data_IF_184960969490
#
_entry.id   IF_184960969490
#
_cell.length_a   1.000
_cell.length_b   1.000
_cell.length_c   1.000
_cell.angle_alpha   90.00
_cell.angle_beta   90.00
_cell.angle_gamma   90.00
#
_symmetry.space_group_name_H-M   'P 1'
#
loop_
_entity.id
_entity.type
_entity.pdbx_description
1 polymer ?
#
# COMPACT_ATOMS: atom_id res chain seq x y z
N UNK A 1 -13.74 5.60 24.41
CA UNK A 1 -15.49 4.93 23.47
C UNK A 1 -14.03 3.54 22.81
N UNK A 2 -14.18 2.01 23.57
CA UNK A 2 -13.83 0.83 22.52
C UNK A 2 -14.85 0.38 21.55
N UNK A 3 -13.97 1.12 20.60
CA UNK A 3 -14.14 0.81 18.96
C UNK A 3 -14.33 -0.63 18.81
N UNK A 4 -14.89 -1.65 19.59
CA UNK A 4 -15.02 -2.69 19.44
C UNK A 4 -15.30 -3.50 18.16
N UNK A 5 -16.02 -2.50 17.24
CA UNK A 5 -16.11 -2.84 15.60
C UNK A 5 -16.23 -2.44 14.85
N UNK A 6 -14.17 -1.70 14.89
CA UNK A 6 -13.84 -1.03 13.88
C UNK A 6 -12.21 -3.00 13.76
N UNK A 7 -12.43 -2.60 12.61
CA UNK A 7 -11.18 -3.99 11.94
C UNK A 7 -9.97 -2.89 11.65
N UNK A 8 -8.93 -3.91 11.97
CA UNK A 8 -7.55 -3.03 11.76
C UNK A 8 -7.03 -2.37 10.83
N UNK A 9 -6.86 -1.22 11.23
CA UNK A 9 -5.78 -0.55 10.00
C UNK A 9 -5.11 -0.98 8.65
N UNK A 10 -4.93 -1.11 8.05
CA UNK A 10 -4.43 -1.01 6.98
C UNK A 10 -3.59 -0.36 6.33
N UNK A 11 -2.42 -0.40 6.33
CA UNK A 11 -0.86 0.49 5.92
C UNK A 11 -0.54 -0.10 4.79
N UNK A 12 -0.08 0.62 4.30
CA UNK A 12 0.83 0.02 2.73
C UNK A 12 2.16 0.36 2.96
N UNK A 13 3.02 -0.29 2.46
CA UNK A 13 4.53 -0.01 2.99
C UNK A 13 4.79 0.15 1.25
N UNK A 14 5.39 1.05 0.73
CA UNK A 14 5.79 1.17 -0.85
C UNK A 14 7.76 1.87 -0.63
N UNK A 15 8.34 1.64 -1.82
CA UNK A 15 9.79 2.18 -1.31
C UNK A 15 10.56 1.24 -2.75
N UNK A 16 11.77 1.80 -2.93
CA UNK A 16 12.82 0.81 -3.92
C UNK A 16 14.12 0.22 -2.62
N UNK A 17 14.68 -0.86 -3.29
CA UNK A 17 15.72 -1.70 -2.84
C UNK A 17 16.78 -1.33 -1.38
N UNK A 18 16.74 0.26 -1.48
CA UNK A 18 17.59 0.76 -0.62
C UNK A 18 17.26 1.27 0.72
N UNK A 19 15.78 0.81 0.51
CA UNK A 19 15.52 1.10 2.13
C UNK A 19 14.78 -0.28 2.62
N UNK A 20 15.57 -1.86 2.50
CA UNK A 20 15.07 -2.83 2.96
C UNK A 20 14.92 -2.70 4.65
N UNK A 21 16.24 -2.30 5.12
CA UNK A 21 16.27 -2.53 7.04
C UNK A 21 15.08 -1.89 7.22
N UNK A 22 14.67 -0.58 6.43
CA UNK A 22 13.87 -0.04 7.28
C UNK A 22 12.52 -0.27 7.19
N UNK A 23 12.42 -0.39 6.11
CA UNK A 23 10.80 -1.31 5.82
C UNK A 23 11.11 -2.38 6.50
N UNK A 24 11.66 -3.27 6.92
CA UNK A 24 11.33 -4.57 7.70
C UNK A 24 10.73 -4.35 8.81
N UNK A 25 11.96 -3.13 9.84
CA UNK A 25 11.52 -2.24 10.97
C UNK A 25 9.98 -2.08 10.99
N UNK A 26 9.67 -1.00 9.56
CA UNK A 26 8.21 -0.57 9.20
C UNK A 26 7.19 -1.60 9.56
N UNK A 27 7.42 -3.13 8.93
CA UNK A 27 6.60 -4.26 8.87
C UNK A 27 6.59 -4.58 10.25
N UNK A 28 7.57 -4.82 11.27
CA UNK A 28 7.23 -5.23 12.86
C UNK A 28 6.72 -4.28 13.85
N UNK A 29 6.80 -2.76 13.47
CA UNK A 29 6.16 -2.10 13.82
C UNK A 29 4.61 -1.57 13.63
N UNK A 30 4.16 -1.95 12.11
CA UNK A 30 2.93 -2.13 11.95
C UNK A 30 1.98 -3.42 12.39
N UNK A 31 2.35 -4.59 12.62
CA UNK A 31 2.53 -5.70 13.61
C UNK A 31 2.14 -5.39 14.61
N UNK A 32 2.77 -4.76 15.56
CA UNK A 32 2.90 -4.48 16.93
C UNK A 32 2.28 -3.20 17.44
N UNK A 33 1.48 -2.83 16.31
CA UNK A 33 0.27 -1.85 16.33
C UNK A 33 -1.06 -2.36 16.11
N UNK A 34 -1.26 -3.48 16.32
CA UNK A 34 -2.66 -4.56 15.97
C UNK A 34 -3.11 -4.24 14.24
N UNK A 35 -1.89 -3.61 13.45
CA UNK A 35 -2.51 -3.28 12.02
C UNK A 35 -2.30 -4.04 10.97
N UNK A 36 -2.77 -4.18 9.85
CA UNK A 36 -2.31 -4.60 8.82
C UNK A 36 -1.43 -4.60 7.83
N UNK A 37 -0.66 -5.30 7.40
CA UNK A 37 0.54 -4.48 6.41
C UNK A 37 -0.03 -5.03 4.96
N UNK A 38 0.49 -4.05 3.87
CA UNK A 38 -0.10 -4.40 2.88
C UNK A 38 1.49 -3.74 1.86
N UNK A 39 1.50 -4.50 0.52
CA UNK A 39 2.22 -4.21 0.08
C UNK A 39 1.91 -4.74 -1.49
N UNK A 40 3.05 -4.96 -2.40
CA UNK A 40 3.19 -5.18 -3.73
C UNK A 40 4.09 -7.22 -3.73
N UNK A 41 4.33 -7.62 -2.92
CA UNK A 41 5.12 -8.36 -2.92
C UNK A 41 4.43 -9.75 -2.18
N UNK A 42 4.72 -10.90 -2.51
CA UNK A 42 4.95 -12.56 -2.13
C UNK A 42 5.35 -12.89 -0.64
N UNK A 43 6.62 -12.04 -0.15
CA UNK A 43 6.88 -12.79 1.14
C UNK A 43 8.14 -13.54 0.77
N UNK A 44 8.63 -13.95 -0.73
CA UNK A 44 9.54 -15.29 -0.72
C UNK A 44 10.92 -14.58 -1.05
N UNK A 45 11.19 -13.62 -0.82
CA UNK A 45 12.46 -12.91 -1.35
C UNK A 45 13.31 -11.98 -0.11
N UNK A 46 13.82 -12.04 0.14
CA UNK A 46 14.48 -10.34 1.02
C UNK A 46 14.76 -9.00 0.58
N UNK A 47 15.02 -9.01 -0.80
CA UNK A 47 16.08 -8.39 -1.71
C UNK A 47 15.33 -6.73 -2.28
N UNK A 48 13.66 -7.00 -1.47
CA UNK A 48 13.05 -5.61 -2.05
C UNK A 48 12.25 -5.26 -1.02
N UNK A 49 11.99 -3.89 -1.18
CA UNK A 49 11.49 -2.82 0.16
C UNK A 49 10.12 -3.96 0.57
N UNK A 50 9.34 -4.59 -0.47
CA UNK A 50 8.17 -5.20 0.02
C UNK A 50 8.33 -6.39 0.35
N UNK A 51 8.90 -7.48 0.18
CA UNK A 51 8.71 -8.44 1.02
C UNK A 51 9.93 -8.39 2.33
N UNK A 52 10.39 -7.23 2.27
CA UNK A 52 11.03 -6.86 3.95
C UNK A 52 10.36 -6.70 4.91
N UNK A 53 9.34 -6.10 4.15
CA UNK A 53 8.31 -5.17 5.43
C UNK A 53 7.11 -6.36 5.62
N UNK A 54 6.71 -7.55 4.95
CA UNK A 54 5.99 -8.53 5.09
C UNK A 54 7.06 -9.48 5.72
N UNK A 55 8.38 -9.67 6.13
CA UNK A 55 9.12 -10.47 6.65
C UNK A 55 9.18 -9.29 8.23
N UNK A 56 9.33 -8.61 8.41
CA UNK A 56 9.08 -7.67 9.61
C UNK A 56 7.90 -8.00 10.45
N UNK A 57 6.39 -7.86 9.62
CA UNK A 57 5.63 -8.05 9.73
C UNK A 57 4.88 -9.66 10.84
N UNK A 58 6.00 -10.91 9.39
CA UNK A 58 5.56 -12.09 10.12
C UNK A 58 6.15 -12.33 11.08
N UNK A 59 8.03 -11.30 11.53
CA UNK A 59 8.28 -11.81 12.49
C UNK A 59 7.92 -11.71 13.76
N UNK A 60 6.81 -10.36 13.72
CA UNK A 60 6.26 -9.76 14.93
C UNK A 60 4.79 -10.86 14.97
N UNK A 61 4.63 -11.56 14.09
CA UNK A 61 3.36 -12.36 14.38
C UNK A 61 2.06 -11.81 13.72
N UNK A 62 1.98 -10.90 13.07
CA UNK A 62 0.92 -9.80 12.82
C UNK A 62 0.54 -10.22 10.92
N UNK A 63 -0.28 -9.51 10.46
CA UNK A 63 -1.18 -9.82 9.37
C UNK A 63 -0.52 -9.00 8.74
N UNK A 64 -0.38 -9.79 7.02
CA UNK A 64 -0.04 -9.17 6.48
C UNK A 64 -0.46 -9.69 4.75
N UNK A 65 -1.00 -8.73 4.24
CA UNK A 65 -1.76 -8.94 2.39
C UNK A 65 -0.43 -8.46 1.51
N UNK A 66 -0.36 -9.39 0.31
CA UNK A 66 0.94 -8.99 -0.54
C UNK A 66 0.24 -8.99 -2.42
N UNK A 67 -0.04 -8.11 -2.53
CA UNK A 67 -0.81 -7.51 -4.17
C UNK A 67 0.06 -7.87 -5.29
N UNK A 68 0.29 -9.26 -6.26
CA UNK A 68 1.21 -9.44 -6.83
C UNK A 68 0.76 -9.02 -8.04
N UNK A 69 2.06 -8.50 -9.00
CA UNK A 69 1.71 -8.44 -9.97
C UNK A 69 0.85 -9.06 -11.45
N UNK A 70 1.44 -10.59 -11.14
CA UNK A 70 0.86 -11.62 -12.52
C UNK A 70 -0.27 -12.20 -12.08
N UNK A 71 -1.10 -12.70 -12.71
CA UNK A 71 -1.85 -13.56 -12.56
C UNK A 71 -1.33 -15.10 -12.20
N UNK A 72 -1.73 -15.93 -11.69
CA UNK A 72 -0.78 -17.13 -11.01
C UNK A 72 -0.60 -18.10 -12.41
N UNK A 73 -1.33 -18.00 -13.25
CA UNK A 73 -2.12 -18.97 -14.78
C UNK A 73 -0.58 -19.04 -15.64
N UNK A 74 0.41 -17.94 -15.18
CA UNK A 74 1.47 -17.97 -16.09
C UNK A 74 2.74 -19.13 -15.48
N UNK A 75 2.22 -19.85 -14.70
CA UNK A 75 3.33 -21.23 -14.02
C UNK A 75 3.87 -20.44 -12.97
N UNK A 76 4.56 -19.82 -12.40
CA UNK A 76 5.69 -19.18 -12.15
C UNK A 76 5.71 -18.96 -10.08
N UNK A 77 4.45 -20.32 -9.72
CA UNK A 77 4.57 -20.51 -8.04
C UNK A 77 5.77 -21.26 -7.74
N UNK A 78 6.63 -20.61 -6.69
CA UNK A 78 6.75 -21.37 -5.40
C UNK A 78 5.89 -22.07 -4.82
N UNK A 79 5.67 -23.71 -4.43
CA UNK A 79 4.57 -24.34 -3.94
C UNK A 79 4.69 -24.21 -2.69
N UNK A 80 5.68 -23.46 -2.16
CA UNK A 80 6.08 -23.05 -0.61
C UNK A 80 4.85 -22.40 -0.33
N UNK A 81 4.33 -20.68 -0.96
CA UNK A 81 3.58 -20.35 -0.70
C UNK A 81 2.32 -20.53 0.00
N UNK A 82 2.09 -21.77 1.11
CA UNK A 82 0.94 -21.95 1.65
C UNK A 82 0.18 -20.67 1.71
N UNK A 83 -1.36 -20.68 1.99
CA UNK A 83 -2.53 -19.69 2.66
C UNK A 83 -1.18 -19.75 4.37
N UNK A 84 -0.49 -18.94 4.88
CA UNK A 84 -0.08 -18.79 6.10
C UNK A 84 -1.37 -17.89 6.73
N UNK A 85 -1.77 -18.43 8.01
CA UNK A 85 -3.07 -17.85 9.14
C UNK A 85 -3.10 -16.38 9.04
N UNK A 86 -1.60 -15.98 8.81
CA UNK A 86 -1.38 -14.12 8.91
C UNK A 86 -1.15 -14.06 7.67
N UNK A 87 -1.37 -14.10 6.67
CA UNK A 87 -0.76 -13.67 5.22
C UNK A 87 -1.85 -14.34 4.22
N UNK A 88 -2.57 -13.03 3.36
CA UNK A 88 -3.03 -13.36 2.48
C UNK A 88 -2.53 -12.70 0.92
N UNK A 89 -2.29 -13.28 0.05
CA UNK A 89 -1.82 -12.55 -1.72
C UNK A 89 -3.17 -12.92 -2.28
N UNK A 90 -3.17 -12.01 -2.78
CA UNK A 90 -3.75 -11.18 -4.29
C UNK A 90 -3.70 -11.12 -5.67
N UNK A 91 -3.80 -11.80 -6.23
CA UNK A 91 -3.07 -11.95 -7.78
C UNK A 91 -4.12 -11.66 -8.50
N UNK A 92 -4.34 -10.09 -8.79
CA UNK A 92 -5.33 -9.38 -9.49
C UNK A 92 -4.65 -9.62 -10.99
N UNK A 93 -3.91 -9.91 -11.76
CA UNK A 93 -3.96 -10.13 -12.83
C UNK A 93 -3.37 -8.62 -13.66
N UNK A 94 -3.19 -7.72 -12.95
CA UNK A 94 -3.45 -6.21 -13.11
C UNK A 94 -2.29 -5.76 -13.68
N UNK A 95 -1.23 -6.41 -13.79
CA UNK A 95 0.35 -5.73 -14.49
C UNK A 95 0.70 -4.56 -13.82
N UNK A 96 0.93 -3.40 -14.26
CA UNK A 96 1.56 -2.40 -13.12
C UNK A 96 -0.13 -1.39 -12.38
N UNK A 97 -0.99 -2.08 -13.03
CA UNK A 97 -2.31 -1.26 -12.53
C UNK A 97 -2.21 -1.78 -11.27
N UNK A 98 -2.29 -3.11 -10.58
CA UNK A 98 -2.31 -3.25 -9.55
C UNK A 98 -1.82 -2.12 -8.56
N UNK A 99 -0.98 -0.88 -8.30
CA UNK A 99 -0.75 -0.10 -7.72
C UNK A 99 -1.89 0.78 -7.35
N UNK A 100 -2.92 1.10 -8.51
CA UNK A 100 -3.81 1.57 -8.16
C UNK A 100 -4.65 0.75 -6.94
N UNK A 101 -4.85 -0.50 -7.06
CA UNK A 101 -5.62 -1.26 -6.66
C UNK A 101 -4.92 -1.33 -4.90
N UNK A 102 -3.41 -1.53 -4.98
CA UNK A 102 -3.57 -1.26 -3.39
C UNK A 102 -3.12 0.16 -2.89
N UNK A 103 -3.75 0.69 -3.56
CA UNK A 103 -4.17 2.48 -2.66
C UNK A 103 -5.76 1.94 -2.89
N UNK A 104 -6.66 1.20 -3.27
CA UNK A 104 -7.76 1.28 -2.73
C UNK A 104 -8.27 0.25 -1.54
N UNK A 105 -6.86 -0.35 -1.57
CA UNK A 105 -7.46 -1.47 -0.20
C UNK A 105 -6.77 -0.91 1.23
N UNK A 106 -5.45 0.16 1.34
CA UNK A 106 -5.15 0.21 2.40
C UNK A 106 -5.82 1.91 3.24
N UNK A 107 -5.68 2.25 4.19
CA UNK A 107 -6.08 3.04 4.60
C UNK A 107 -5.13 4.61 4.98
N UNK A 108 -3.89 3.91 4.75
CA UNK A 108 -2.84 4.99 4.94
C UNK A 108 -1.48 4.18 4.07
N UNK A 109 -0.58 5.35 3.41
CA UNK A 109 0.04 4.62 3.23
C UNK A 109 1.44 5.20 3.30
N UNK A 110 2.38 4.27 4.10
CA UNK A 110 4.15 4.85 4.12
C UNK A 110 4.64 4.29 3.00
N UNK A 111 5.48 5.74 2.14
CA UNK A 111 6.32 5.80 1.25
C UNK A 111 7.63 5.83 1.56
N UNK A 112 8.62 4.88 1.65
CA UNK A 112 10.07 4.86 1.53
C UNK A 112 10.55 5.48 -0.01
N UNK A 113 11.56 6.40 -0.26
CA UNK A 113 12.39 6.97 -0.88
C UNK A 113 12.43 5.76 -1.90
N UNK A 114 11.76 6.30 -3.37
CA UNK A 114 11.57 4.59 -4.63
C UNK A 114 11.57 5.35 -5.78
N UNK A 115 11.78 4.81 -6.84
CA UNK A 115 11.67 5.40 -8.14
C UNK A 115 10.39 5.12 -9.20
N UNK A 116 10.32 5.16 -10.29
CA UNK A 116 8.88 5.59 -10.57
C UNK A 116 7.85 4.15 -10.07
N UNK A 117 7.88 3.52 -9.81
CA UNK A 117 6.79 2.53 -9.51
C UNK A 117 6.66 2.69 -7.95
N UNK A 118 6.97 3.61 -7.00
CA UNK A 118 6.69 4.11 -6.01
C UNK A 118 6.42 5.59 -5.93
N UNK A 119 6.54 6.40 -6.68
CA UNK A 119 5.71 7.36 -7.29
C UNK A 119 4.08 7.13 -8.33
N UNK A 120 4.21 6.39 -8.66
CA UNK A 120 2.87 5.66 -9.59
C UNK A 120 1.49 5.26 -8.26
N UNK A 121 2.45 4.56 -7.34
CA UNK A 121 1.81 4.16 -5.93
C UNK A 121 1.44 5.11 -5.01
N UNK A 122 2.11 6.55 -4.84
CA UNK A 122 2.22 6.84 -4.29
C UNK A 122 1.12 8.39 -5.19
N UNK A 123 0.81 8.57 -6.05
CA UNK A 123 0.28 9.35 -6.86
C UNK A 123 -1.38 9.13 -6.80
N UNK A 124 -1.43 7.05 -6.88
CA UNK A 124 -2.72 6.54 -6.38
C UNK A 124 -3.57 6.50 -5.26
N UNK A 125 -2.65 6.76 -4.16
CA UNK A 125 -2.97 7.09 -2.66
C UNK A 125 -4.04 8.27 -2.83
N UNK A 126 -2.78 9.47 -3.20
CA UNK A 126 -3.19 11.20 -3.63
C UNK A 126 -4.34 11.12 -3.98
N UNK A 127 -4.57 10.72 -5.52
CA UNK A 127 -5.83 10.42 -5.89
C UNK A 127 -7.09 10.01 -5.66
N UNK A 128 -7.07 9.31 -4.74
CA UNK A 128 -7.83 8.16 -3.64
C UNK A 128 -8.38 9.17 -2.77
N UNK A 129 -6.99 10.09 -1.91
CA UNK A 129 -7.69 11.10 -0.95
C UNK A 129 -6.96 10.23 0.44
N UNK A 130 -5.99 9.14 0.44
CA UNK A 130 -5.52 8.10 1.00
C UNK A 130 -3.85 9.68 1.36
N UNK A 131 -4.24 9.42 3.12
CA UNK A 131 -2.64 10.01 3.35
C UNK A 131 -1.41 9.21 3.08
N UNK A 132 -0.12 9.57 3.09
CA UNK A 132 0.48 9.55 2.85
C UNK A 132 1.73 10.10 3.06
N UNK A 133 2.63 8.98 3.91
CA UNK A 133 3.98 9.49 4.84
C UNK A 133 5.26 9.17 3.87
N UNK A 134 5.61 9.92 3.54
CA UNK A 134 6.62 10.01 2.43
C UNK A 134 8.10 10.15 3.21
N UNK A 135 8.90 9.21 3.20
CA UNK A 135 10.07 9.15 4.15
C UNK A 135 11.37 9.29 3.16
N UNK A 136 12.36 10.08 3.92
CA UNK A 136 13.60 10.31 3.09
C UNK A 136 13.60 11.32 1.73
N UNK A 137 12.54 11.44 1.37
CA UNK A 137 11.99 12.16 0.03
C UNK A 137 12.49 13.43 0.38
N UNK A 138 13.87 14.16 -0.87
CA UNK A 138 14.87 15.64 -0.60
C UNK A 138 13.78 16.64 -1.41
N UNK A 139 12.75 16.05 -2.54
CA UNK A 139 12.67 17.14 -2.90
C UNK A 139 10.76 17.20 -2.76
N UNK A 140 10.20 18.20 -3.50
CA UNK A 140 8.86 18.21 -4.24
C UNK A 140 8.21 17.05 -5.09
N UNK A 141 7.63 16.34 -5.03
CA UNK A 141 7.58 15.04 -5.61
C UNK A 141 6.36 15.64 -6.94
N UNK A 142 5.53 16.89 -6.57
CA UNK A 142 5.06 17.26 -8.60
C UNK A 142 5.51 17.50 -9.67
N UNK A 143 7.00 17.52 -9.72
CA UNK A 143 7.52 17.06 -10.72
C UNK A 143 7.80 15.27 -11.45
N UNK A 144 7.98 14.81 -10.28
CA UNK A 144 7.10 13.29 -10.28
C UNK A 144 6.37 12.95 -11.09
N UNK A 145 5.32 13.74 -10.47
CA UNK A 145 3.99 13.30 -10.73
C UNK A 145 3.51 13.89 -12.22
N UNK A 146 4.12 15.17 -12.54
CA UNK A 146 4.13 15.67 -13.72
C UNK A 146 4.86 14.93 -14.72
N UNK A 147 6.12 14.50 -14.82
CA UNK A 147 6.37 13.28 -15.62
C UNK A 147 5.80 12.25 -15.53
N UNK A 148 4.94 11.35 -14.66
CA UNK A 148 4.12 10.07 -14.61
C UNK A 148 2.95 10.65 -15.31
N UNK A 149 2.35 11.88 -15.39
CA UNK A 149 0.81 11.96 -16.21
C UNK A 149 1.46 12.18 -17.50
N UNK A 150 2.95 12.92 -17.92
CA UNK A 150 3.13 13.07 -19.00
C UNK A 150 3.66 11.72 -19.81
N UNK A 151 4.26 10.71 -19.37
CA UNK A 151 4.37 9.79 -20.01
C UNK A 151 3.93 8.93 -19.92
N UNK A 152 3.02 8.36 -19.07
CA UNK A 152 1.71 7.24 -18.41
C UNK A 152 0.46 7.38 -19.15
N UNK A 153 0.05 8.95 -19.24
CA UNK A 153 -1.28 8.90 -18.99
C UNK A 153 -1.46 10.15 -20.78
N UNK A 154 -0.14 10.85 -20.95
CA UNK A 154 -0.85 12.13 -22.08
C UNK A 154 -0.71 11.60 -23.25
N UNK A 155 0.05 9.88 -23.65
CA UNK A 155 -0.41 9.26 -25.21
C UNK A 155 -1.78 9.57 -25.48
N UNK A 156 -2.72 9.29 -24.38
CA UNK A 156 -4.26 8.75 -24.61
C UNK A 156 -5.22 9.82 -24.07
N UNK A 157 -5.14 10.85 -24.23
CA UNK A 157 -6.08 12.03 -24.03
C UNK A 157 -5.94 13.42 -23.84
N UNK A 158 -6.77 14.25 -24.59
CA UNK A 158 -7.12 15.86 -24.67
C UNK A 158 -7.76 16.36 -23.80
N UNK A 159 -8.00 15.21 -22.70
CA UNK A 159 -8.83 16.28 -21.40
C UNK A 159 -7.45 16.29 -20.19
N UNK A 160 -6.25 16.12 -21.05
CA UNK A 160 -5.43 16.39 -19.65
C UNK A 160 -5.10 17.46 -19.09
N UNK A 161 -5.31 18.51 -19.72
CA UNK A 161 -5.16 19.27 -18.94
C UNK A 161 -6.55 19.86 -17.81
N UNK A 162 -7.36 19.45 -18.00
CA UNK A 162 -8.43 19.65 -16.55
C UNK A 162 -8.37 18.26 -16.16
N UNK A 163 -7.62 17.29 -16.28
CA UNK A 163 -7.10 16.26 -15.17
C UNK A 163 -6.01 16.26 -14.22
N UNK A 164 -5.06 17.28 -14.68
CA UNK A 164 -3.91 17.87 -14.49
C UNK A 164 -4.83 19.14 -13.07
N UNK A 165 -5.74 19.65 -14.06
CA UNK A 165 -6.07 21.22 -13.23
C UNK A 165 -6.97 20.47 -11.80
N UNK A 166 -8.16 19.04 -11.97
CA UNK A 166 -8.33 18.49 -10.71
C UNK A 166 -7.72 18.00 -10.08
N UNK A 167 -6.17 17.41 -10.29
CA UNK A 167 -5.31 16.56 -9.42
C UNK A 167 -4.67 17.62 -8.84
N UNK A 168 -3.71 18.82 -9.96
CA UNK A 168 -3.54 19.79 -8.93
C UNK A 168 -3.82 20.63 -7.61
N UNK A 169 -5.65 20.78 -7.72
CA UNK A 169 -6.55 21.13 -6.54
C UNK A 169 -7.02 19.86 -5.81
N UNK A 170 -7.03 18.93 -6.84
CA UNK A 170 -7.14 17.68 -5.07
C UNK A 170 -5.87 16.92 -4.36
N UNK A 171 -4.87 17.05 -4.89
CA UNK A 171 -3.78 16.27 -4.98
C UNK A 171 -2.46 16.94 -4.38
N UNK A 172 -2.36 18.22 -4.02
CA UNK A 172 -1.94 18.80 -2.97
C UNK A 172 -2.16 20.19 -1.96
N UNK A 173 -3.53 19.09 -1.39
CA UNK A 173 -3.40 19.63 0.42
C UNK A 173 -2.14 19.09 1.02
N UNK A 174 -1.93 20.23 1.98
CA UNK A 174 -0.66 20.42 2.87
C UNK A 174 -0.54 18.95 3.89
N UNK A 175 -2.32 18.75 4.12
CA UNK A 175 -2.86 17.81 4.92
C UNK A 175 -2.64 16.36 5.14
N UNK A 176 -2.68 16.02 3.58
CA UNK A 176 -3.06 14.58 3.21
C UNK A 176 -1.20 14.02 2.71
N UNK A 177 -0.09 15.14 2.41
CA UNK A 177 1.48 14.21 2.80
C UNK A 177 1.83 14.69 3.72
N UNK A 178 2.56 14.13 4.59
CA UNK A 178 3.54 14.13 5.84
C UNK A 178 4.95 13.96 5.39
N UNK A 179 5.63 14.41 5.46
CA UNK A 179 7.64 13.94 4.99
C UNK A 179 7.89 14.16 6.63
N UNK A 180 9.19 12.66 6.43
CA UNK A 180 9.66 12.26 7.48
C UNK A 180 11.05 12.54 6.87
N UNK A 181 12.46 12.93 7.84
CA UNK A 181 13.80 12.57 7.77
C UNK A 181 13.44 11.02 7.16
N UNK A 182 15.07 10.84 6.61
CA UNK A 182 15.23 9.12 6.39
C UNK A 182 15.71 8.49 7.95
N UNK A 183 16.08 9.00 9.05
CA UNK A 183 16.81 9.21 10.09
C UNK A 183 15.45 8.72 11.20
N UNK A 184 14.11 9.29 10.58
CA UNK A 184 12.90 9.06 11.72
C UNK A 184 12.73 7.36 11.97
N UNK A 185 12.62 7.43 12.99
CA UNK A 185 12.74 5.69 13.98
C UNK A 185 10.91 5.04 12.99
N UNK A 186 11.23 4.02 12.63
CA UNK A 186 9.90 2.90 12.19
C UNK A 186 8.87 3.55 13.47
N UNK A 187 9.15 3.10 14.56
CA UNK A 187 7.76 3.49 15.37
C UNK A 187 7.36 4.79 15.68
N UNK A 188 7.92 5.78 15.10
CA UNK A 188 7.56 7.42 15.12
C UNK A 188 6.14 7.41 13.72
N UNK A 189 7.31 6.84 12.47
CA UNK A 189 6.61 6.56 11.46
C UNK A 189 5.43 5.89 11.30
N UNK A 190 5.23 4.69 11.52
CA UNK A 190 3.82 4.19 12.30
C UNK A 190 2.38 4.71 12.63
N UNK A 191 3.36 5.33 13.89
CA UNK A 191 2.74 6.16 14.97
C UNK A 191 2.13 7.21 13.97
N UNK A 192 2.69 8.24 13.27
CA UNK A 192 2.27 9.07 12.36
C UNK A 192 1.13 8.95 11.54
N UNK A 193 2.00 7.90 10.84
CA UNK A 193 0.81 7.07 9.70
C UNK A 193 -0.85 6.60 10.04
N UNK A 194 -0.51 5.69 11.18
CA UNK A 194 -2.09 5.48 12.58
C UNK A 194 -2.52 6.94 12.63
N UNK A 195 -2.23 7.78 13.08
CA UNK A 195 -2.84 9.08 13.62
C UNK A 195 -3.88 10.02 12.17
N UNK A 196 -3.57 9.18 11.37
CA UNK A 196 -3.97 9.82 9.99
C UNK A 196 -5.10 8.83 9.36
N UNK A 197 -5.36 7.84 10.06
CA UNK A 197 -6.25 6.50 9.86
C UNK A 197 -7.95 7.60 9.92
N UNK A 198 -8.49 7.86 9.04
CA UNK A 198 -9.83 8.57 9.20
C UNK A 198 -10.73 7.54 9.25
N UNK A 199 -11.05 6.62 9.71
CA UNK A 199 -12.15 5.71 9.89
C UNK A 199 -13.50 4.92 8.63
N UNK A 200 -13.07 5.85 7.85
CA UNK A 200 -14.53 5.14 6.53
C UNK A 200 -13.35 5.03 5.39
N UNK A 201 -13.41 3.32 5.08
CA UNK A 201 -13.22 2.72 4.00
C UNK A 201 -14.02 3.00 2.79
N UNK A 202 -13.25 3.90 1.64
CA UNK A 202 -14.43 3.65 0.52
C UNK A 202 -15.31 2.60 0.72
N UNK A 203 -16.50 2.63 1.37
CA UNK A 203 -17.16 1.21 0.77
C UNK A 203 -17.34 0.68 -0.33
N UNK A 204 -17.51 -0.36 -0.57
CA UNK A 204 -17.45 -0.93 -1.62
C UNK A 204 -16.09 -0.87 -2.90
N UNK A 205 -15.33 -2.02 -2.64
CA UNK A 205 -14.38 -2.06 -3.95
C UNK A 205 -14.71 -1.30 -5.15
N UNK A 206 -13.82 -0.39 -5.88
CA UNK A 206 -14.41 0.38 -7.09
C UNK A 206 -15.30 -0.43 -7.91
N UNK A 207 -16.42 -0.04 -8.17
CA UNK A 207 -17.37 -0.90 -9.33
C UNK A 207 -17.02 -0.97 -10.50
N UNK A 208 -16.31 -0.28 -10.84
CA UNK A 208 -15.60 -0.67 -12.21
C UNK A 208 -15.04 -1.83 -12.66
N UNK A 209 -14.15 -2.85 -11.56
CA UNK A 209 -13.50 -3.97 -11.15
C UNK A 209 -14.74 -4.85 -11.75
N UNK A 210 -15.60 -4.90 -11.51
CA UNK A 210 -17.29 -5.54 -12.10
C UNK A 210 -17.03 -7.09 -11.36
N UNK A 211 -17.61 -8.10 -11.57
CA UNK A 211 -17.97 -9.47 -10.94
C UNK A 211 -16.92 -10.41 -11.58
N UNK A 212 -16.17 -9.95 -11.86
CA UNK A 212 -14.98 -11.01 -12.32
C UNK A 212 -14.37 -11.33 -11.23
N UNK A 213 -13.51 -9.71 -10.54
CA UNK A 213 -12.78 -9.68 -9.06
C UNK A 213 -13.91 -9.91 -8.31
N UNK A 214 -14.88 -10.61 -8.09
CA UNK A 214 -15.50 -10.56 -6.34
C UNK A 214 -15.13 -11.49 -5.84
N UNK A 215 -14.62 -12.53 -6.01
CA UNK A 215 -14.07 -13.93 -4.93
C UNK A 215 -12.96 -12.92 -4.46
N UNK A 216 -12.02 -12.29 -5.07
CA UNK A 216 -10.43 -12.04 -4.51
C UNK A 216 -10.77 -10.94 -3.85
N UNK A 217 -12.17 -10.08 -3.67
CA UNK A 217 -12.52 -9.19 -2.91
C UNK A 217 -13.33 -9.84 -1.30
N UNK A 218 -13.90 -11.03 -1.79
CA UNK A 218 -14.85 -11.87 -0.76
C UNK A 218 -13.94 -12.26 0.15
N UNK A 219 -12.43 -12.85 -0.79
CA UNK A 219 -11.39 -13.15 -0.04
C UNK A 219 -10.56 -12.40 0.89
N UNK A 220 -10.52 -10.94 0.38
CA UNK A 220 -9.52 -9.73 1.05
C UNK A 220 -10.72 -9.51 2.22
N UNK A 221 -11.93 -9.16 2.38
CA UNK A 221 -12.93 -8.58 3.08
C UNK A 221 -13.27 -9.64 4.49
N UNK A 222 -13.09 -11.23 3.94
CA UNK A 222 -12.76 -12.21 4.85
C UNK A 222 -11.72 -12.21 5.53
N UNK A 223 -10.66 -12.08 5.15
CA UNK A 223 -9.18 -11.67 5.95
C UNK A 223 -9.11 -10.54 7.01
N UNK A 224 -9.84 -9.38 6.23
CA UNK A 224 -9.39 -8.17 6.90
C UNK A 224 -10.44 -8.13 8.19
N UNK A 225 -11.78 -8.49 8.31
CA UNK A 225 -12.57 -8.90 8.95
C UNK A 225 -12.16 -10.11 10.22
N UNK A 226 -10.92 -10.77 10.05
CA UNK A 226 -10.22 -11.60 11.29
C UNK A 226 -9.89 -10.68 12.57
N UNK A 227 -10.23 -10.95 13.57
CA UNK A 227 -9.39 -10.08 14.70
C UNK A 227 -8.03 -11.13 14.34
N UNK A 228 -6.87 -10.20 14.98
CA UNK A 228 -5.45 -10.84 15.54
C UNK A 228 -6.02 -11.83 16.91
N UNK A 229 -5.86 -12.80 16.61
CA UNK A 229 -5.26 -13.87 17.90
C UNK A 229 -3.63 -13.79 17.79
N UNK A 230 -3.21 -13.05 18.93
CA UNK A 230 -1.92 -13.35 19.33
C UNK A 230 -1.35 -14.80 19.25
N UNK A 231 -0.67 -15.51 18.00
CA UNK A 231 -0.10 -16.67 18.91
C UNK A 231 0.07 -16.62 20.12
N UNK A 232 0.16 -17.76 20.52
CA UNK A 232 0.53 -18.12 22.17
C UNK A 232 1.93 -18.02 22.20
#
# INVERSE_FOLDING_TARGET
MNNANMRAPIVAVFGSKKFVSHARSIGEKVSNADAILLTGGDGVDDGSVKNAAIKGAKTAGGRWIGVHRHAYNDGSRDPSLKEEKAGLILEPGLGHRRNYLEACLCDVAIALKGGKGTVSEIFACVFLRKPVILVAWDDHIEPDFCWLMADEYAPKIDALDEKIKELASAGLREDAIIRLPAETPAGEIVTTALARVGMERPGRFPAFFGDRFRPLFDAFEAFTAQRTAKLP
#
